data_IF_863194485059
#
_entry.id   IF_863194485059
#
_cell.length_a   1.000
_cell.length_b   1.000
_cell.length_c   1.000
_cell.angle_alpha   90.00
_cell.angle_beta   90.00
_cell.angle_gamma   90.00
#
_symmetry.space_group_name_H-M   'P 1'
#
loop_
_entity.id
_entity.type
_entity.pdbx_description
1 polymer ?
#
# COMPACT_ATOMS: atom_id res chain seq x y z
N UNK A 1 21.85 -35.72 -26.00
CA UNK A 1 20.49 -35.83 -24.50
C UNK A 1 21.67 -36.51 -23.36
N UNK A 2 21.69 -36.32 -22.49
CA UNK A 2 22.56 -36.83 -21.28
C UNK A 2 21.28 -37.86 -20.51
N UNK A 3 21.77 -39.22 -20.15
CA UNK A 3 21.13 -39.70 -18.66
C UNK A 3 21.40 -39.41 -17.71
N UNK A 4 22.12 -38.03 -17.19
CA UNK A 4 22.72 -37.48 -16.23
C UNK A 4 21.67 -37.39 -15.20
N UNK A 5 20.35 -36.68 -15.70
CA UNK A 5 18.67 -36.52 -14.67
C UNK A 5 18.26 -37.64 -15.03
N UNK A 6 18.55 -38.73 -15.17
CA UNK A 6 18.10 -40.29 -14.93
C UNK A 6 18.14 -40.41 -13.89
N UNK A 7 19.66 -40.38 -13.66
CA UNK A 7 20.46 -41.10 -12.11
C UNK A 7 19.59 -40.20 -11.05
N UNK A 8 19.57 -39.36 -11.15
CA UNK A 8 18.63 -37.94 -10.36
C UNK A 8 17.43 -38.42 -9.66
N UNK A 9 16.85 -39.05 -10.77
CA UNK A 9 15.65 -39.30 -9.95
C UNK A 9 15.15 -40.10 -8.91
N UNK A 10 16.24 -40.89 -8.56
CA UNK A 10 15.87 -42.11 -7.89
C UNK A 10 16.82 -41.61 -6.44
N UNK A 11 17.20 -40.44 -6.15
CA UNK A 11 17.25 -39.18 -4.99
C UNK A 11 16.47 -39.51 -4.26
N UNK A 12 16.91 -39.63 -2.64
CA UNK A 12 15.84 -38.97 -1.89
C UNK A 12 15.42 -37.99 -1.43
N UNK A 13 14.37 -37.28 -1.65
CA UNK A 13 14.17 -35.56 -1.07
C UNK A 13 14.52 -35.44 0.61
N UNK A 14 15.70 -34.37 0.66
CA UNK A 14 15.44 -34.09 2.11
C UNK A 14 14.31 -33.30 2.45
N UNK A 15 13.93 -33.99 3.36
CA UNK A 15 12.57 -32.47 3.89
C UNK A 15 12.86 -31.69 5.20
N UNK A 16 12.56 -30.52 5.36
CA UNK A 16 12.79 -29.45 6.06
C UNK A 16 12.10 -29.56 7.38
N UNK A 17 12.77 -29.45 8.58
CA UNK A 17 11.84 -29.75 9.93
C UNK A 17 11.30 -28.22 10.28
N UNK A 18 10.42 -28.70 10.93
CA UNK A 18 8.95 -27.45 11.53
C UNK A 18 10.08 -26.79 12.78
N UNK A 19 9.02 -25.43 13.13
CA UNK A 19 9.62 -25.27 14.35
C UNK A 19 9.16 -25.75 15.77
N UNK A 20 10.38 -26.19 16.66
CA UNK A 20 10.16 -26.62 18.18
C UNK A 20 8.57 -26.04 18.68
N UNK A 21 7.38 -27.00 19.67
CA UNK A 21 6.48 -26.86 19.85
C UNK A 21 6.48 -25.96 20.67
N UNK A 22 7.13 -25.43 21.57
CA UNK A 22 8.16 -24.70 22.88
C UNK A 22 8.60 -23.11 22.57
N UNK A 23 8.57 -22.80 20.98
CA UNK A 23 8.52 -21.74 20.11
C UNK A 23 7.29 -21.48 19.34
N UNK A 24 6.39 -22.32 18.91
CA UNK A 24 5.56 -21.91 18.11
C UNK A 24 4.64 -20.85 18.52
N UNK A 25 4.74 -20.19 19.48
CA UNK A 25 4.39 -18.83 19.94
C UNK A 25 5.00 -17.70 18.91
N UNK A 26 6.02 -17.91 18.19
CA UNK A 26 7.36 -17.02 17.11
C UNK A 26 6.90 -16.45 15.74
N UNK A 27 6.11 -17.79 15.52
CA UNK A 27 5.37 -18.28 14.44
C UNK A 27 6.27 -19.22 13.86
N UNK A 28 6.03 -18.98 12.16
CA UNK A 28 7.25 -19.94 11.11
C UNK A 28 8.33 -19.48 11.34
N UNK A 29 9.66 -20.70 11.57
CA UNK A 29 10.81 -20.41 11.54
C UNK A 29 11.23 -20.19 10.05
N UNK A 30 11.77 -19.22 9.82
CA UNK A 30 12.57 -17.98 9.05
C UNK A 30 13.75 -19.25 8.42
N UNK A 31 13.68 -20.07 6.81
CA UNK A 31 14.56 -20.58 6.61
C UNK A 31 15.45 -19.87 5.79
N UNK A 32 16.73 -20.16 5.05
CA UNK A 32 17.74 -19.46 4.13
C UNK A 32 17.45 -19.28 3.04
N UNK A 33 15.98 -19.91 2.44
CA UNK A 33 14.86 -19.09 1.42
C UNK A 33 14.76 -18.03 2.00
N UNK A 34 13.89 -17.62 2.81
CA UNK A 34 13.19 -16.75 3.07
C UNK A 34 14.06 -15.75 3.63
N UNK A 35 15.01 -16.12 4.12
CA UNK A 35 15.91 -14.36 4.25
C UNK A 35 16.90 -14.25 3.11
N UNK A 36 16.94 -15.07 2.36
CA UNK A 36 17.29 -14.21 0.80
C UNK A 36 16.19 -13.34 0.52
N UNK A 37 15.12 -13.39 0.45
CA UNK A 37 13.66 -13.14 -0.22
C UNK A 37 13.45 -11.83 0.35
N UNK A 38 13.96 -11.50 1.87
CA UNK A 38 14.04 -10.77 2.90
C UNK A 38 14.85 -9.82 2.57
N UNK A 39 15.96 -10.01 2.15
CA UNK A 39 17.24 -9.30 2.14
C UNK A 39 17.39 -8.67 1.01
N UNK A 40 16.73 -9.00 -0.03
CA UNK A 40 16.71 -8.85 -1.22
C UNK A 40 15.62 -7.75 -0.92
N UNK A 41 14.28 -7.45 -0.41
CA UNK A 41 13.41 -6.64 -0.24
C UNK A 41 13.82 -5.55 0.13
N UNK A 42 14.71 -5.72 1.83
CA UNK A 42 15.48 -4.70 2.48
C UNK A 42 16.52 -3.92 1.55
N UNK A 43 17.19 -4.83 0.64
CA UNK A 43 18.44 -3.68 0.04
C UNK A 43 17.80 -2.67 -0.93
N UNK A 44 16.78 -3.75 -1.85
CA UNK A 44 15.77 -3.36 -2.39
C UNK A 44 15.46 -1.46 -2.33
N UNK A 45 14.89 -1.48 -0.62
CA UNK A 45 14.02 -0.49 0.07
C UNK A 45 15.05 0.40 0.11
N UNK A 46 16.43 -0.09 0.58
CA UNK A 46 17.56 1.36 1.24
C UNK A 46 18.53 1.65 0.13
N UNK A 47 18.02 1.33 -1.30
CA UNK A 47 18.41 1.27 -2.84
C UNK A 47 17.86 2.88 -3.27
N UNK A 48 16.43 2.62 -3.40
CA UNK A 48 15.57 3.50 -3.41
C UNK A 48 15.53 4.56 -2.50
N UNK A 49 15.81 4.35 -1.32
CA UNK A 49 15.70 5.40 -0.12
C UNK A 49 17.22 6.45 -0.38
N UNK A 50 18.22 5.57 -0.52
CA UNK A 50 19.64 6.26 -1.35
C UNK A 50 19.21 6.60 -2.96
N UNK A 51 18.57 6.85 -3.60
CA UNK A 51 18.24 7.36 -4.57
C UNK A 51 17.49 8.79 -4.56
N UNK A 52 16.29 8.40 -3.96
CA UNK A 52 15.60 9.24 -3.33
C UNK A 52 16.59 10.80 -2.59
N UNK A 53 17.01 10.09 -1.63
CA UNK A 53 18.24 11.11 -1.52
C UNK A 53 19.03 11.65 -2.28
N UNK A 54 19.81 11.47 -2.58
CA UNK A 54 20.37 11.61 -3.82
C UNK A 54 20.01 12.88 -4.58
N UNK A 55 18.65 12.43 -5.14
CA UNK A 55 17.63 13.77 -6.22
C UNK A 55 17.49 14.79 -5.33
N UNK A 56 16.98 14.62 -3.82
CA UNK A 56 16.61 15.68 -2.93
C UNK A 56 17.70 16.26 -2.82
N UNK A 57 18.97 16.12 -2.78
CA UNK A 57 20.35 17.05 -2.65
C UNK A 57 20.33 17.46 -4.35
N UNK A 58 20.22 16.65 -4.93
CA UNK A 58 20.94 17.52 -6.01
C UNK A 58 19.61 18.67 -6.51
N UNK A 59 18.30 18.36 -5.58
CA UNK A 59 17.62 19.56 -6.02
C UNK A 59 17.73 20.84 -6.52
N UNK A 60 17.87 21.34 -7.35
CA UNK A 60 17.92 22.90 -8.25
C UNK A 60 16.48 23.84 -7.63
N UNK A 61 16.69 24.94 -6.55
CA UNK A 61 15.57 25.90 -5.56
C UNK A 61 14.86 25.91 -6.97
N UNK A 62 15.48 26.59 -8.19
CA UNK A 62 14.79 27.32 -9.11
C UNK A 62 14.03 26.75 -10.43
N UNK A 63 14.57 25.69 -9.92
CA UNK A 63 13.49 23.99 -10.73
C UNK A 63 11.89 25.23 -11.48
N UNK A 64 11.60 24.72 -12.07
CA UNK A 64 9.77 25.47 -12.53
C UNK A 64 9.20 24.25 -13.40
N UNK A 65 8.05 24.02 -12.86
CA UNK A 65 7.23 23.16 -13.91
C UNK A 65 5.64 23.62 -13.67
N UNK A 66 5.30 24.03 -15.00
CA UNK A 66 3.78 23.94 -15.23
C UNK A 66 2.69 23.70 -14.23
N UNK A 67 3.45 22.29 -13.64
CA UNK A 67 2.12 21.34 -13.15
C UNK A 67 2.07 22.46 -11.37
N UNK A 68 2.81 23.03 -10.90
CA UNK A 68 3.23 23.30 -9.91
C UNK A 68 1.88 24.64 -9.91
N UNK A 69 1.56 25.21 -10.86
CA UNK A 69 0.77 26.57 -10.50
C UNK A 69 -0.57 25.56 -10.43
N UNK A 70 -1.14 24.63 -10.74
CA UNK A 70 -2.00 23.76 -10.52
C UNK A 70 -2.38 23.24 -9.42
N UNK A 71 -1.23 22.67 -8.84
CA UNK A 71 -0.91 21.99 -7.28
C UNK A 71 -0.71 22.24 -6.49
N UNK A 72 -1.12 21.94 -5.35
CA UNK A 72 -1.37 22.60 -4.17
C UNK A 72 -0.22 21.52 -3.40
N UNK A 73 0.90 22.73 -2.38
CA UNK A 73 1.48 21.60 -1.78
C UNK A 73 1.20 21.64 -0.26
N UNK A 74 0.40 20.09 -0.07
CA UNK A 74 0.54 20.03 1.52
C UNK A 74 1.63 19.91 2.02
N UNK A 75 1.77 20.90 2.72
CA UNK A 75 2.86 21.29 4.20
C UNK A 75 2.64 20.16 4.97
N UNK A 76 3.85 18.91 5.05
CA UNK A 76 4.18 17.87 5.74
C UNK A 76 4.07 18.29 7.18
N UNK A 77 3.49 19.26 7.53
CA UNK A 77 2.99 19.85 9.26
C UNK A 77 1.62 19.08 9.18
N UNK A 78 2.04 17.38 9.26
CA UNK A 78 1.05 16.72 9.87
C UNK A 78 -0.32 17.25 10.54
N UNK A 79 -1.88 17.12 9.65
CA UNK A 79 -2.83 16.68 9.85
C UNK A 79 -3.17 14.96 10.26
N UNK A 80 -3.58 14.68 10.67
CA UNK A 80 -4.03 13.22 10.95
C UNK A 80 -3.88 12.60 9.58
N UNK A 81 -4.02 10.81 9.85
CA UNK A 81 -3.37 9.47 9.13
C UNK A 81 -4.55 9.25 8.22
N UNK A 82 -5.41 10.17 7.94
CA UNK A 82 -6.77 10.09 6.86
C UNK A 82 -7.28 11.06 6.09
N UNK A 83 -6.44 11.97 4.94
CA UNK A 83 -7.23 12.83 3.81
C UNK A 83 -7.84 11.93 2.99
N UNK A 84 -9.03 11.33 3.53
CA UNK A 84 -10.43 11.19 2.29
C UNK A 84 -10.23 12.36 1.21
N UNK A 85 -10.11 11.76 -0.24
CA UNK A 85 -9.94 12.75 -0.88
C UNK A 85 -11.66 12.63 -1.50
N UNK A 86 -12.11 13.24 -0.69
CA UNK A 86 -13.91 13.86 -0.46
C UNK A 86 -13.72 14.44 -2.28
N UNK A 87 -14.53 13.64 -2.87
CA UNK A 87 -14.83 13.65 -4.12
C UNK A 87 -15.99 15.02 -3.74
N UNK A 88 -15.61 16.11 -4.81
CA UNK A 88 -17.03 17.07 -4.66
C UNK A 88 -18.45 16.54 -5.20
N UNK A 89 -18.97 15.66 -4.18
CA UNK A 89 -20.40 15.42 -5.02
C UNK A 89 -20.82 16.69 -4.78
N UNK A 90 -21.45 17.34 -6.35
CA UNK A 90 -22.33 17.91 -6.40
C UNK A 90 -23.85 17.74 -5.69
N UNK A 91 -23.59 17.99 -5.33
CA UNK A 91 -25.04 18.35 -4.56
C UNK A 91 -25.89 19.38 -5.59
N UNK A 92 -27.19 18.72 -6.09
CA UNK A 92 -27.72 19.67 -6.89
C UNK A 92 -28.41 20.79 -5.97
N UNK A 93 -28.68 21.73 -6.42
CA UNK A 93 -29.60 22.60 -5.97
C UNK A 93 -30.95 22.43 -5.06
N UNK A 94 -31.16 22.46 -3.92
CA UNK A 94 -32.68 22.70 -2.92
C UNK A 94 -33.54 22.30 -4.04
N UNK A 95 -34.32 21.21 -3.42
CA UNK A 95 -36.05 21.26 -3.36
C UNK A 95 -36.50 21.98 -2.95
N UNK A 96 -36.93 23.27 -3.48
CA UNK A 96 -37.80 24.31 -2.83
C UNK A 96 -38.68 23.54 -2.00
N UNK A 97 -39.26 23.56 -0.71
CA UNK A 97 -40.51 23.54 -0.26
C UNK A 97 -41.74 23.95 -1.13
N UNK A 98 -42.17 22.85 -1.23
CA UNK A 98 -44.00 23.05 -1.77
C UNK A 98 -44.81 22.60 -0.61
N UNK A 99 -45.11 23.52 0.23
CA UNK A 99 -45.72 23.04 1.16
C UNK A 99 -47.70 22.53 0.95
N UNK A 100 -47.74 21.14 1.46
CA UNK A 100 -49.71 21.00 1.44
C UNK A 100 -49.48 20.26 2.63
N UNK A 101 -49.32 20.04 3.54
CA UNK A 101 -50.03 19.60 4.57
C UNK A 101 -51.67 20.32 4.86
N UNK A 102 -52.26 19.65 4.58
CA UNK A 102 -53.42 19.75 5.42
C UNK A 102 -54.61 19.01 5.31
N UNK A 103 -55.84 19.08 5.69
CA UNK A 103 -55.71 17.48 7.14
C UNK A 103 -57.11 16.12 6.47
N UNK A 104 -56.78 15.19 7.16
CA UNK A 104 -58.22 14.44 7.64
C UNK A 104 -59.09 15.07 8.21
N UNK A 105 -60.24 15.54 8.01
CA UNK A 105 -61.56 16.10 8.54
C UNK A 105 -62.31 15.04 7.98
N UNK A 106 -63.25 14.72 8.44
CA UNK A 106 -64.21 13.92 8.47
C UNK A 106 -65.57 14.40 7.93
N UNK A 107 -66.36 13.45 7.21
CA UNK A 107 -67.35 13.82 6.29
C UNK A 107 -68.37 12.46 6.80
N UNK A 108 -68.90 11.52 7.60
CA UNK A 108 -70.39 10.81 7.83
C UNK A 108 -70.05 9.82 7.00
#
# INVERSE_FOLDING_TARGET
MSFAKSQKSGRKKYKERSQPTERAQLGILEKRADYRVRAKNANEKRDQLRQLHLKALDRNPDEFHFKMMRTKLIVFSLPNWRTEFTSRRKTSPLCTQTTNDWPWTLRT
#
